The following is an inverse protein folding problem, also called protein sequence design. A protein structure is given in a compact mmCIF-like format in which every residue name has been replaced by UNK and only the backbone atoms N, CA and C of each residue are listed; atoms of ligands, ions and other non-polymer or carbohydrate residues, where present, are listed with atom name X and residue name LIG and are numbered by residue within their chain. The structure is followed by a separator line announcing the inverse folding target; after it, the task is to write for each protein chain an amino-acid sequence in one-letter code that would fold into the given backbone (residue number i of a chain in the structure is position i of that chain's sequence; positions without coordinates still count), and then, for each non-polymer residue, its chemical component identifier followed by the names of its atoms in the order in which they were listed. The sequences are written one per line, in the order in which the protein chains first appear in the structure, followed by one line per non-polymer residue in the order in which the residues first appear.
data_IF_395530092193
#
_entry.id   IF_395530092193
#
_cell.length_a   1.000
_cell.length_b   1.000
_cell.length_c   1.000
_cell.angle_alpha   90.00
_cell.angle_beta   90.00
_cell.angle_gamma   90.00
#
_symmetry.space_group_name_H-M   'P 1'
#
loop_
_entity.id
_entity.type
_entity.pdbx_description
1 polymer ?
#
# COMPACT_ATOMS: atom_id res chain seq x y z
N UNK A 1 -25.18 -1.16 -7.87
CA UNK A 1 -25.72 -2.18 -7.78
C UNK A 1 -27.07 -2.17 -6.66
N UNK A 2 -26.96 -1.75 -5.95
CA UNK A 2 -27.38 -1.70 -4.87
C UNK A 2 -28.99 -0.86 -5.04
N UNK A 3 -28.85 0.78 -5.79
CA UNK A 3 -29.71 2.02 -6.47
C UNK A 3 -31.00 0.82 -6.97
N UNK A 4 -30.14 -0.11 -8.43
CA UNK A 4 -30.22 -0.20 -9.19
C UNK A 4 -31.56 -1.29 -8.82
N UNK A 5 -31.25 -2.35 -7.63
CA UNK A 5 -31.95 -3.00 -7.38
C UNK A 5 -33.22 -2.81 -6.52
N UNK A 6 -32.76 -1.60 -5.79
CA UNK A 6 -33.72 -1.24 -4.21
C UNK A 6 -35.03 -0.03 -4.78
N UNK A 7 -34.17 0.42 -5.96
CA UNK A 7 -34.81 1.40 -6.34
C UNK A 7 -34.75 3.17 -5.27
N UNK A 8 -33.89 2.59 -4.51
CA UNK A 8 -33.47 4.01 -2.95
C UNK A 8 -31.91 4.28 -3.36
N UNK A 9 -31.78 6.07 -3.32
CA UNK A 9 -30.31 6.07 -3.34
C UNK A 9 -28.98 5.44 -2.33
N UNK A 10 -28.47 4.79 -2.59
CA UNK A 10 -27.44 4.66 -1.61
C UNK A 10 -27.52 4.90 -0.70
N UNK A 11 -27.30 5.77 0.01
CA UNK A 11 -27.32 6.58 1.19
C UNK A 11 -28.69 6.56 1.65
N UNK A 12 -29.81 6.63 1.58
CA UNK A 12 -30.76 6.32 2.17
C UNK A 12 -31.06 4.81 2.79
N UNK A 13 -30.98 3.83 1.51
CA UNK A 13 -30.70 2.74 1.50
C UNK A 13 -30.28 2.00 3.33
N UNK A 14 -28.81 2.70 2.55
CA UNK A 14 -28.07 2.38 3.72
C UNK A 14 -28.34 3.18 5.34
N UNK A 15 -28.95 4.05 5.70
CA UNK A 15 -29.37 4.57 6.66
C UNK A 15 -30.68 3.68 6.99
N UNK A 16 -31.66 3.33 6.18
CA UNK A 16 -32.84 2.62 6.74
C UNK A 16 -32.24 1.13 6.82
N UNK A 17 -31.85 0.44 5.89
CA UNK A 17 -31.38 -1.18 6.72
C UNK A 17 -30.62 -1.20 7.44
N UNK A 18 -29.03 -0.44 7.79
CA UNK A 18 -27.77 -0.71 8.16
C UNK A 18 -27.83 0.08 9.65
N UNK A 19 -27.93 1.27 9.25
CA UNK A 19 -27.44 2.34 10.27
C UNK A 19 -28.21 2.08 11.44
N UNK A 20 -29.50 2.27 11.25
CA UNK A 20 -30.96 2.90 11.94
C UNK A 20 -31.13 1.43 12.64
N UNK A 21 -31.00 0.36 12.05
CA UNK A 21 -31.30 -1.24 12.91
C UNK A 21 -30.15 -1.33 14.18
N UNK A 22 -28.95 -0.66 13.37
CA UNK A 22 -27.46 -1.08 14.71
C UNK A 22 -27.94 -0.05 15.18
N UNK A 23 -28.66 1.14 15.50
CA UNK A 23 -28.57 2.18 16.23
C UNK A 23 -27.73 3.03 16.28
N UNK A 24 -26.84 3.19 14.73
CA UNK A 24 -25.40 3.83 14.53
C UNK A 24 -25.99 5.57 13.95
N UNK A 25 -26.39 6.24 14.79
CA UNK A 25 -27.25 7.53 14.97
C UNK A 25 -26.30 8.80 14.01
N UNK A 26 -24.80 8.23 14.50
CA UNK A 26 -24.27 9.51 14.09
C UNK A 26 -23.44 8.80 12.29
N UNK A 27 -23.76 7.69 12.08
CA UNK A 27 -23.11 7.22 11.26
C UNK A 27 -24.14 8.04 9.55
N UNK A 28 -23.36 7.91 8.44
CA UNK A 28 -23.99 8.20 6.89
C UNK A 28 -23.34 8.21 5.95
N UNK A 29 -23.71 7.72 4.82
CA UNK A 29 -23.39 8.10 3.87
C UNK A 29 -23.15 9.60 3.20
N UNK A 30 -22.18 10.11 3.04
CA UNK A 30 -21.92 11.66 2.32
C UNK A 30 -22.20 11.69 0.89
N UNK A 31 -23.61 12.52 1.04
CA UNK A 31 -24.19 12.58 -0.56
C UNK A 31 -23.53 13.18 -1.72
N UNK A 32 -22.91 14.34 -1.58
CA UNK A 32 -21.91 15.20 -2.09
C UNK A 32 -20.81 15.77 -1.43
N UNK A 33 -19.70 16.42 -2.48
CA UNK A 33 -18.59 17.27 -1.46
C UNK A 33 -19.06 18.07 -0.83
N UNK A 34 -20.40 19.21 -1.01
CA UNK A 34 -20.57 20.01 -0.16
C UNK A 34 -20.98 19.92 0.89
N UNK A 35 -22.02 18.82 0.90
CA UNK A 35 -22.33 18.49 2.24
C UNK A 35 -21.66 18.79 3.19
N UNK A 36 -22.84 19.33 4.39
CA UNK A 36 -22.33 19.63 5.51
C UNK A 36 -22.50 18.24 6.80
N UNK A 37 -21.35 17.93 7.14
CA UNK A 37 -22.11 16.83 8.10
C UNK A 37 -21.76 17.33 9.75
N UNK A 38 -22.30 17.47 10.08
CA UNK A 38 -22.25 18.27 11.59
C UNK A 38 -21.24 17.01 12.61
N UNK A 39 -20.53 18.31 13.28
CA UNK A 39 -19.32 17.46 14.01
C UNK A 39 -18.51 16.39 13.72
N UNK A 40 -18.55 16.76 11.94
CA UNK A 40 -17.11 16.39 11.23
C UNK A 40 -15.77 16.93 12.06
N UNK A 41 -14.91 16.29 11.95
CA UNK A 41 -13.56 16.53 12.09
C UNK A 41 -13.08 16.99 10.98
N UNK A 42 -11.97 18.40 10.87
CA UNK A 42 -11.54 18.71 10.15
C UNK A 42 -10.21 17.90 9.82
N UNK A 43 -10.05 17.39 8.56
CA UNK A 43 -9.16 17.18 7.81
C UNK A 43 -7.34 17.48 8.13
N UNK A 44 -6.74 16.94 8.25
CA UNK A 44 -5.21 17.56 8.04
C UNK A 44 -4.18 17.16 7.38
N UNK A 45 -3.15 17.44 6.33
CA UNK A 45 -1.84 16.89 5.90
C UNK A 45 -0.88 17.80 6.47
N UNK A 46 0.36 17.54 6.41
CA UNK A 46 1.54 18.08 6.50
C UNK A 46 2.12 18.96 5.23
N UNK A 47 2.64 19.84 6.06
CA UNK A 47 2.97 20.85 4.36
C UNK A 47 4.40 21.58 4.70
N UNK A 48 5.66 21.83 4.23
CA UNK A 48 6.99 22.52 4.65
C UNK A 48 6.49 23.67 5.73
N UNK A 49 5.35 23.94 6.19
CA UNK A 49 4.80 25.09 6.89
C UNK A 49 4.10 24.92 8.16
N UNK A 50 4.05 23.12 8.53
CA UNK A 50 3.45 22.61 9.07
C UNK A 50 2.34 21.83 8.88
N UNK A 51 0.97 22.23 9.57
CA UNK A 51 -0.41 21.43 9.27
C UNK A 51 -1.26 22.30 8.09
N UNK A 52 -1.45 22.08 6.88
CA UNK A 52 -2.93 22.55 6.44
C UNK A 52 -3.84 21.65 6.11
N UNK A 53 -5.07 22.59 6.27
CA UNK A 53 -6.16 21.24 6.10
C UNK A 53 -6.43 20.75 4.55
N UNK A 54 -7.01 19.81 4.80
CA UNK A 54 -7.35 18.87 3.98
C UNK A 54 -8.89 17.99 3.60
N UNK A 55 -9.30 18.41 2.63
CA UNK A 55 -10.78 17.90 2.59
C UNK A 55 -10.50 16.13 1.69
N UNK A 56 -11.71 15.50 2.20
CA UNK A 56 -11.80 13.81 1.71
C UNK A 56 -12.27 14.46 0.37
N UNK A 57 -12.15 13.03 -0.59
CA UNK A 57 -12.26 12.83 -1.91
C UNK A 57 -13.65 13.47 -2.71
N UNK A 58 -14.22 13.88 -3.52
CA UNK A 58 -15.42 13.76 -3.91
C UNK A 58 -15.95 12.49 -4.18
N UNK A 59 -16.99 12.27 -3.50
CA UNK A 59 -17.42 10.66 -3.51
C UNK A 59 -17.60 9.34 -4.48
N UNK A 60 -16.48 8.66 -4.19
CA UNK A 60 -17.38 7.14 -4.95
C UNK A 60 -18.27 6.68 -3.86
N UNK A 61 -19.43 6.84 -3.21
CA UNK A 61 -19.98 5.78 -2.16
C UNK A 61 -19.55 4.96 -2.55
N UNK A 62 -19.87 3.36 -1.52
CA UNK A 62 -19.80 2.46 -1.81
C UNK A 62 -17.76 1.73 -1.63
N UNK A 63 -17.16 2.61 -2.33
CA UNK A 63 -16.03 2.61 -1.81
C UNK A 63 -15.51 3.20 -0.51
N UNK A 64 -16.00 4.30 -0.43
CA UNK A 64 -15.79 4.88 1.52
C UNK A 64 -16.73 6.03 1.12
N UNK A 65 -16.55 6.91 1.52
CA UNK A 65 -17.65 8.67 2.01
C UNK A 65 -18.34 7.85 3.32
N UNK A 66 -18.40 6.91 3.75
CA UNK A 66 -18.91 6.94 5.54
C UNK A 66 -18.32 7.34 6.23
N UNK A 67 -19.24 8.35 6.82
CA UNK A 67 -18.91 9.24 8.27
C UNK A 67 -19.25 8.97 9.20
N UNK A 68 -18.45 8.36 10.40
CA UNK A 68 -18.96 7.52 11.76
C UNK A 68 -18.20 8.18 12.70
N UNK A 69 -18.81 7.33 13.88
CA UNK A 69 -17.66 7.72 15.52
C UNK A 69 -17.18 6.43 15.45
N UNK A 70 -16.27 6.38 16.36
CA UNK A 70 -15.93 5.29 16.96
C UNK A 70 -16.66 4.47 18.39
N UNK A 71 -17.86 5.45 18.28
CA UNK A 71 -19.40 4.28 19.44
C UNK A 71 -20.02 3.50 18.35
N UNK A 72 -20.30 4.03 17.32
CA UNK A 72 -21.23 3.79 16.20
C UNK A 72 -20.71 2.78 15.48
N UNK A 73 -19.03 2.62 15.09
CA UNK A 73 -18.08 1.21 14.89
C UNK A 73 -18.07 0.65 15.70
N UNK A 74 -18.56 0.36 16.62
CA UNK A 74 -18.36 -0.58 17.85
C UNK A 74 -19.72 -1.58 17.86
N UNK A 75 -20.89 -0.80 17.46
CA UNK A 75 -22.19 -1.32 17.33
C UNK A 75 -21.91 -2.32 15.72
N UNK A 76 -21.28 -1.58 14.72
CA UNK A 76 -20.93 -2.69 13.91
C UNK A 76 -20.45 -3.64 14.23
N UNK A 77 -19.58 -3.46 14.60
CA UNK A 77 -18.65 -4.65 15.49
C UNK A 77 -19.15 -5.42 15.94
N UNK A 78 -19.68 -5.84 16.78
CA UNK A 78 -20.99 -6.16 17.76
C UNK A 78 -21.61 -7.13 17.05
N UNK A 79 -22.47 -6.57 15.67
CA UNK A 79 -23.18 -7.33 14.54
C UNK A 79 -22.52 -8.12 14.67
N UNK A 80 -20.99 -9.05 14.40
CA UNK A 80 -20.31 -10.24 14.40
C UNK A 80 -20.30 -11.04 15.11
N UNK A 81 -21.08 -10.62 16.46
CA UNK A 81 -21.11 -11.76 17.50
C UNK A 81 -22.70 -11.68 17.79
N UNK A 82 -23.19 -10.98 17.92
CA UNK A 82 -25.03 -10.71 17.93
C UNK A 82 -25.79 -10.09 16.74
N UNK A 83 -25.89 -10.91 15.46
CA UNK A 83 -26.36 -10.16 14.27
C UNK A 83 -27.38 -9.84 14.39
N UNK A 84 -27.81 -8.49 14.37
CA UNK A 84 -28.89 -7.45 14.16
C UNK A 84 -29.42 -7.21 13.20
N UNK A 85 -28.35 -6.80 12.26
CA UNK A 85 -28.61 -6.51 10.58
C UNK A 85 -27.81 -7.59 9.98
N UNK A 86 -28.23 -8.75 9.08
CA UNK A 86 -28.11 -9.97 8.66
C UNK A 86 -28.98 -11.00 9.49
N UNK A 87 -28.08 -11.96 9.55
CA UNK A 87 -28.58 -13.31 10.40
C UNK A 87 -26.74 -13.81 10.68
N UNK A 88 -26.69 -14.64 11.04
CA UNK A 88 -25.42 -16.06 11.57
C UNK A 88 -24.87 -16.21 10.16
N UNK A 89 -25.86 -16.99 9.33
CA UNK A 89 -24.99 -17.18 8.20
C UNK A 89 -24.77 -16.27 7.02
N UNK A 90 -25.52 -14.84 7.07
CA UNK A 90 -24.92 -13.84 6.50
C UNK A 90 -23.16 -13.39 6.80
N UNK A 91 -23.26 -13.61 8.42
CA UNK A 91 -22.21 -12.88 8.98
C UNK A 91 -21.10 -14.45 8.58
N UNK A 92 -21.50 -15.66 8.75
CA UNK A 92 -20.25 -16.47 8.32
C UNK A 92 -20.15 -15.99 6.98
N UNK A 93 -20.90 -15.87 5.72
CA UNK A 93 -20.56 -15.83 4.47
C UNK A 93 -19.48 -14.44 4.38
N UNK A 94 -19.69 -12.94 5.04
CA UNK A 94 -19.09 -11.91 4.95
C UNK A 94 -17.40 -12.01 5.44
N UNK A 95 -17.23 -13.31 6.62
CA UNK A 95 -15.71 -13.51 6.66
C UNK A 95 -15.57 -14.72 6.47
N UNK A 96 -15.64 -15.39 5.38
CA UNK A 96 -15.34 -16.88 5.23
C UNK A 96 -14.38 -16.63 4.25
N UNK A 97 -12.73 -16.89 3.54
CA UNK A 97 -12.24 -16.41 2.94
C UNK A 97 -12.54 -17.29 1.35
N UNK A 98 -12.03 -17.07 0.06
CA UNK A 98 -12.36 -17.49 -0.82
C UNK A 98 -11.19 -18.72 -1.17
N UNK A 99 -11.64 -19.54 -1.91
CA UNK A 99 -10.21 -20.80 -2.54
C UNK A 99 -10.18 -20.28 -3.76
N UNK A 100 -8.92 -19.62 -4.38
CA UNK A 100 -8.48 -19.49 -6.03
C UNK A 100 -8.79 -20.60 -6.54
N UNK A 101 -8.43 -20.87 -7.98
CA UNK A 101 -8.15 -21.73 -8.64
C UNK A 101 -6.81 -22.24 -9.10
N UNK A 102 -5.85 -22.17 -8.16
CA UNK A 102 -4.66 -22.74 -8.04
C UNK A 102 -4.76 -23.42 -6.48
N UNK A 103 -6.02 -23.43 -5.67
CA UNK A 103 -6.17 -23.57 -4.55
C UNK A 103 -6.07 -22.94 -3.01
N UNK A 104 -5.36 -21.65 -3.60
CA UNK A 104 -4.85 -20.87 -1.94
C UNK A 104 -6.06 -20.54 -1.80
N UNK A 105 -6.12 -20.49 -0.42
CA UNK A 105 -6.98 -19.40 0.51
C UNK A 105 -6.58 -17.23 0.56
N UNK A 106 -7.63 -16.72 0.09
CA UNK A 106 -7.51 -15.53 0.19
C UNK A 106 -7.60 -15.13 2.09
N UNK A 107 -7.23 -14.21 2.00
CA UNK A 107 -6.80 -13.38 3.28
C UNK A 107 -7.90 -12.08 3.69
N UNK A 108 -8.78 -12.24 2.12
CA UNK A 108 -10.23 -11.15 2.29
C UNK A 108 -11.68 -12.01 1.73
N UNK A 109 -12.29 -11.56 2.36
CA UNK A 109 -13.51 -12.51 1.97
C UNK A 109 -14.64 -10.70 1.03
N UNK A 110 -15.96 -11.16 2.06
CA UNK A 110 -16.82 -9.99 1.05
C UNK A 110 -16.73 -8.19 1.75
N UNK A 111 -15.52 -7.78 1.63
CA UNK A 111 -15.26 -6.59 2.47
C UNK A 111 -14.76 -6.40 3.85
N UNK A 112 -13.78 -7.65 3.91
CA UNK A 112 -13.26 -7.57 5.38
C UNK A 112 -12.19 -8.55 5.11
N UNK A 113 -11.31 -8.13 5.65
CA UNK A 113 -9.87 -9.03 5.73
C UNK A 113 -9.95 -9.90 7.04
N UNK A 114 -9.91 -10.82 6.60
CA UNK A 114 -9.77 -12.30 7.34
C UNK A 114 -8.17 -12.62 7.78
N UNK A 115 -7.98 -12.86 8.84
CA UNK A 115 -6.48 -13.79 9.10
C UNK A 115 -6.37 -13.87 10.64
N UNK A 116 -4.89 -14.24 11.08
CA UNK A 116 -4.59 -14.31 12.93
C UNK A 116 -3.84 -13.45 13.22
N UNK A 117 -4.16 -13.01 14.30
CA UNK A 117 -3.00 -12.27 15.12
C UNK A 117 -2.78 -12.79 16.34
N UNK A 118 -1.74 -13.41 16.61
CA UNK A 118 -1.29 -14.31 17.74
C UNK A 118 -1.81 -15.35 18.36
N UNK A 119 -2.45 -16.55 17.36
CA UNK A 119 -3.30 -17.51 17.68
C UNK A 119 -4.88 -16.96 18.02
N UNK A 120 -5.25 -15.45 17.61
CA UNK A 120 -6.54 -15.19 17.65
C UNK A 120 -6.96 -14.62 15.98
N UNK A 121 -8.20 -15.50 15.54
CA UNK A 121 -8.89 -15.25 14.42
C UNK A 121 -8.90 -13.12 14.10
N UNK A 122 -9.03 -12.41 13.35
CA UNK A 122 -9.17 -11.54 13.47
C UNK A 122 -9.86 -11.24 11.72
N UNK A 123 -11.09 -10.15 12.35
CA UNK A 123 -11.83 -9.60 10.85
C UNK A 123 -11.32 -8.42 10.98
N UNK A 124 -10.89 -7.71 9.87
CA UNK A 124 -10.13 -6.33 9.85
C UNK A 124 -10.79 -5.29 9.16
N UNK A 125 -10.67 -4.44 8.93
CA UNK A 125 -10.64 -3.13 7.56
C UNK A 125 -9.81 -2.01 7.80
N UNK A 126 -9.14 -1.68 6.97
CA UNK A 126 -8.24 -0.24 6.89
C UNK A 126 -9.38 0.70 5.99
N UNK A 127 -9.00 1.89 6.33
CA UNK A 127 -9.30 2.97 5.34
C UNK A 127 -8.31 3.95 5.30
N UNK A 128 -8.04 4.85 4.10
CA UNK A 128 -7.73 5.99 3.99
C UNK A 128 -7.86 6.78 2.74
N UNK A 129 -8.36 7.99 3.21
CA UNK A 129 -8.49 9.14 2.35
C UNK A 129 -7.43 10.37 2.25
N UNK A 130 -7.61 11.45 1.54
CA UNK A 130 -6.79 12.44 1.47
C UNK A 130 -5.77 12.56 3.21
N UNK A 131 -7.03 12.84 3.69
CA UNK A 131 -6.70 13.42 5.11
C UNK A 131 -6.65 12.85 6.24
N UNK A 132 -7.74 11.20 6.14
CA UNK A 132 -8.21 10.79 6.96
C UNK A 132 -7.81 9.53 7.13
N UNK A 133 -7.43 8.46 8.38
CA UNK A 133 -7.35 7.15 8.54
C UNK A 133 -7.99 6.70 9.35
N UNK A 134 -8.24 5.40 9.33
CA UNK A 134 -9.57 4.29 9.82
C UNK A 134 -8.72 3.10 9.70
N UNK A 135 -9.15 2.42 11.09
CA UNK A 135 -8.67 0.70 10.73
C UNK A 135 -9.81 0.59 12.07
N UNK A 136 -9.84 -0.88 11.52
CA UNK A 136 -11.04 -1.83 12.52
C UNK A 136 -10.65 -2.91 12.46
N UNK A 137 -10.43 -3.92 13.51
CA UNK A 137 -10.11 -4.95 13.95
C UNK A 137 -11.25 -5.83 14.74
N UNK A 138 -12.05 -6.54 14.41
CA UNK A 138 -12.35 -7.31 15.40
C UNK A 138 -11.68 -8.92 15.87
N UNK A 139 -11.85 -9.57 17.02
CA UNK A 139 -11.49 -10.94 17.56
C UNK A 139 -12.49 -11.31 17.86
N UNK A 140 -13.20 -12.32 17.08
CA UNK A 140 -14.76 -13.07 17.61
C UNK A 140 -13.67 -14.06 19.00
N UNK A 141 -12.35 -14.48 19.24
CA UNK A 141 -12.19 -15.35 20.11
C UNK A 141 -12.48 -14.79 21.68
N UNK A 142 -12.26 -13.35 21.51
CA UNK A 142 -12.00 -12.53 22.62
C UNK A 142 -13.33 -11.27 22.71
N UNK A 143 -14.39 -11.89 21.70
CA UNK A 143 -15.47 -10.85 21.94
C UNK A 143 -14.88 -9.33 21.87
N UNK A 144 -14.34 -8.80 21.57
CA UNK A 144 -13.53 -7.24 21.21
C UNK A 144 -12.75 -6.88 20.36
N UNK A 145 -12.95 -5.61 20.09
CA UNK A 145 -12.72 -5.10 18.92
C UNK A 145 -11.64 -3.97 19.22
N UNK A 146 -10.63 -3.38 18.16
CA UNK A 146 -10.15 -2.31 17.89
C UNK A 146 -10.52 -1.42 17.54
N UNK A 147 -10.66 -0.21 17.04
CA UNK A 147 -10.87 0.85 16.49
C UNK A 147 -10.00 2.26 16.72
N UNK A 148 -9.37 2.36 15.29
CA UNK A 148 -8.41 3.36 15.20
C UNK A 148 -9.28 4.52 14.28
N UNK A 149 -9.60 5.77 14.62
CA UNK A 149 -9.90 6.65 13.68
C UNK A 149 -8.75 8.21 13.92
N UNK A 150 -8.26 8.75 12.89
CA UNK A 150 -7.35 10.14 13.01
C UNK A 150 -8.30 10.70 11.73
N UNK A 151 -7.61 12.28 11.98
CA UNK A 151 -7.91 12.99 10.59
C UNK A 151 -6.76 13.61 10.54
N UNK A 152 -5.57 12.81 10.70
CA UNK A 152 -4.35 13.08 10.37
C UNK A 152 -3.49 12.02 8.78
N UNK A 153 -3.73 12.87 7.49
CA UNK A 153 -3.01 12.55 6.58
C UNK A 153 -1.69 11.46 6.86
N UNK A 154 -0.90 11.99 7.77
CA UNK A 154 -0.16 11.09 8.13
C UNK A 154 0.18 10.34 9.20
N UNK A 155 -1.07 9.71 9.81
CA UNK A 155 -1.30 9.43 11.31
C UNK A 155 -0.65 7.77 10.73
N UNK A 156 0.18 6.62 11.66
CA UNK A 156 0.51 5.62 11.29
C UNK A 156 0.45 5.26 12.60
N UNK A 157 -0.13 3.79 12.85
CA UNK A 157 -0.05 3.21 14.08
C UNK A 157 -0.36 1.97 13.85
N UNK A 158 0.58 0.78 13.94
CA UNK A 158 0.36 -0.53 13.85
C UNK A 158 -0.76 -0.84 15.26
N UNK A 159 -2.04 -1.63 14.73
CA UNK A 159 -3.32 -1.63 15.50
C UNK A 159 -2.74 -3.03 16.32
N UNK A 160 -1.87 -3.88 15.81
CA UNK A 160 -1.22 -4.63 16.41
C UNK A 160 -0.44 -4.81 17.90
N UNK A 161 0.34 -3.57 18.04
CA UNK A 161 0.73 -2.76 19.08
C UNK A 161 -0.69 -2.51 20.15
N UNK A 162 -1.47 -2.01 19.48
CA UNK A 162 -2.62 -1.60 20.34
C UNK A 162 -3.68 -2.66 20.91
N UNK A 163 -3.52 -3.82 20.11
CA UNK A 163 -4.39 -5.12 20.37
C UNK A 163 -3.38 -5.46 22.31
N UNK A 164 -2.13 -5.83 21.41
CA UNK A 164 -0.89 -6.45 22.53
C UNK A 164 -1.00 -5.51 23.77
N UNK A 165 -1.39 -3.93 24.07
CA UNK A 165 -1.13 -3.22 25.03
C UNK A 165 -2.75 -3.56 25.69
N UNK A 166 -3.63 -3.71 25.25
CA UNK A 166 -5.28 -4.31 25.66
C UNK A 166 -5.52 -5.43 26.12
N UNK A 167 -4.95 -6.68 24.95
CA UNK A 167 -5.42 -7.85 25.45
C UNK A 167 -4.04 -8.77 25.39
N UNK A 168 -2.74 -8.22 26.09
CA UNK A 168 -1.78 -9.08 25.31
C UNK A 168 -1.59 -10.74 26.62
N UNK A 169 -2.40 -10.37 27.65
CA UNK A 169 -2.51 -11.49 28.49
C UNK A 169 -3.45 -12.95 28.04
N UNK A 170 -3.85 -12.42 27.13
CA UNK A 170 -5.00 -13.38 26.11
C UNK A 170 -4.65 -13.79 25.03
N UNK A 171 -3.40 -13.11 24.19
CA UNK A 171 -2.48 -13.62 23.27
C UNK A 171 -1.97 -14.86 23.36
N UNK A 172 -1.86 -15.81 22.21
CA UNK A 172 -0.80 -17.13 22.26
C UNK A 172 0.67 -16.47 22.60
N UNK A 173 1.36 -16.45 23.59
CA UNK A 173 2.72 -16.41 23.27
C UNK A 173 3.64 -16.92 22.30
N UNK A 174 4.51 -15.74 21.39
CA UNK A 174 4.87 -16.30 20.43
C UNK A 174 6.02 -17.54 20.63
N UNK A 175 5.49 -18.81 20.03
CA UNK A 175 6.86 -19.59 20.15
C UNK A 175 7.71 -19.32 19.42
N UNK A 176 8.69 -18.47 19.21
CA UNK A 176 9.88 -18.68 19.10
C UNK A 176 10.20 -19.84 18.57
N UNK A 177 10.00 -19.71 17.10
CA UNK A 177 10.78 -21.08 16.54
C UNK A 177 11.37 -22.03 17.20
N UNK A 178 11.49 -23.14 18.11
CA UNK A 178 12.08 -23.55 18.90
C UNK A 178 13.16 -24.81 18.25
N UNK A 179 13.75 -24.26 17.09
CA UNK A 179 15.13 -24.60 16.17
C UNK A 179 16.12 -23.56 16.36
N UNK A 180 15.75 -22.19 17.38
CA UNK A 180 17.23 -21.41 17.60
C UNK A 180 17.43 -22.12 19.15
N UNK A 181 18.43 -23.26 19.54
CA UNK A 181 19.08 -23.23 20.77
C UNK A 181 19.02 -22.23 21.74
N UNK A 182 18.11 -22.47 22.91
CA UNK A 182 18.67 -21.47 24.11
C UNK A 182 19.76 -20.95 23.87
N UNK A 183 20.25 -19.95 23.41
CA UNK A 183 21.33 -19.20 24.01
C UNK A 183 21.11 -18.10 24.77
N UNK A 184 21.10 -18.19 26.21
CA UNK A 184 20.92 -17.40 27.06
C UNK A 184 21.58 -15.44 26.78
N UNK A 185 21.20 -14.66 26.71
CA UNK A 185 21.11 -13.15 26.18
C UNK A 185 22.89 -13.40 26.86
N UNK A 186 24.01 -13.36 26.61
CA UNK A 186 25.04 -13.36 26.44
C UNK A 186 25.68 -12.51 26.24
N UNK A 187 26.15 -11.49 26.83
CA UNK A 187 26.72 -10.20 26.90
C UNK A 187 27.43 -9.64 24.90
N UNK A 188 26.54 -8.25 25.35
CA UNK A 188 26.71 -7.07 24.24
C UNK A 188 26.99 -7.70 22.64
N UNK A 189 25.56 -7.56 22.36
CA UNK A 189 25.28 -7.94 20.80
C UNK A 189 26.31 -5.94 19.97
N UNK A 190 27.31 -6.43 19.68
CA UNK A 190 28.07 -5.41 18.96
C UNK A 190 27.04 -4.72 18.00
N UNK A 191 26.49 -3.56 17.98
CA UNK A 191 25.58 -2.92 17.32
C UNK A 191 26.26 -2.37 16.01
N UNK A 192 26.49 -3.33 14.67
CA UNK A 192 26.79 -3.40 13.67
C UNK A 192 26.82 -2.03 12.73
N UNK A 193 27.57 -0.77 12.85
CA UNK A 193 27.19 0.10 12.75
C UNK A 193 28.15 1.28 11.62
N UNK A 194 27.78 0.37 10.36
CA UNK A 194 28.47 0.37 8.60
C UNK A 194 28.56 1.82 8.52
N UNK A 195 29.89 1.93 8.22
CA UNK A 195 30.13 3.35 7.35
C UNK A 195 29.42 3.83 5.98
N UNK A 196 29.03 5.10 6.17
CA UNK A 196 28.76 5.81 4.93
C UNK A 196 29.61 4.46 3.22
N UNK A 197 30.88 3.91 3.42
CA UNK A 197 31.23 3.44 2.56
C UNK A 197 30.92 2.27 2.19
N UNK A 198 30.93 1.64 3.49
CA UNK A 198 30.27 -0.07 3.69
C UNK A 198 28.64 -0.04 2.90
N UNK A 199 27.70 1.43 3.20
CA UNK A 199 26.44 1.47 2.88
C UNK A 199 26.42 1.14 1.03
N UNK A 200 27.78 1.85 0.57
CA UNK A 200 27.61 1.71 -0.95
C UNK A 200 27.10 0.43 -1.43
N UNK A 201 27.86 -0.65 -0.50
CA UNK A 201 27.61 -2.16 -1.53
C UNK A 201 26.39 -2.59 -1.83
N UNK A 202 25.35 -1.89 -0.72
CA UNK A 202 23.84 -2.02 -0.96
C UNK A 202 23.06 -1.19 -1.49
N UNK A 203 23.90 -0.04 -1.91
CA UNK A 203 22.99 0.79 -2.91
C UNK A 203 22.69 0.16 -4.65
N UNK A 204 21.53 0.31 -4.96
CA UNK A 204 21.48 0.15 -6.35
C UNK A 204 19.54 -0.04 -6.30
N UNK A 205 19.23 -0.47 -7.80
CA UNK A 205 18.01 -1.06 -7.83
C UNK A 205 17.54 -2.25 -7.84
N UNK A 206 16.79 -2.74 -7.17
CA UNK A 206 16.13 -4.31 -6.76
C UNK A 206 14.80 -4.42 -7.76
N UNK A 207 14.60 -5.53 -7.31
CA UNK A 207 12.99 -6.32 -8.36
C UNK A 207 12.87 -7.03 -7.30
N UNK A 208 11.19 -7.17 -6.75
CA UNK A 208 10.63 -8.13 -6.64
C UNK A 208 10.37 -9.34 -7.29
N UNK A 209 10.84 -10.47 -6.83
CA UNK A 209 10.34 -11.09 -7.81
C UNK A 209 8.52 -11.77 -7.69
N UNK A 210 8.08 -11.62 -7.03
CA UNK A 210 7.02 -11.86 -7.07
C UNK A 210 5.87 -11.02 -7.15
N UNK A 211 6.55 -9.91 -7.12
CA UNK A 211 5.72 -8.41 -7.68
C UNK A 211 6.33 -7.21 -8.64
N UNK A 212 5.59 -7.11 -9.70
CA UNK A 212 6.18 -6.61 -10.69
C UNK A 212 6.74 -4.59 -10.01
N UNK A 213 7.44 -4.53 -9.41
CA UNK A 213 7.62 -3.53 -8.72
C UNK A 213 9.22 -3.46 -8.47
N UNK A 214 9.82 -1.97 -7.92
CA UNK A 214 11.41 -2.04 -8.26
C UNK A 214 11.40 -1.50 -6.61
N UNK A 215 12.50 -1.02 -5.75
CA UNK A 215 12.92 -0.82 -4.91
C UNK A 215 14.40 -0.08 -5.04
N UNK A 216 14.32 1.49 -5.47
CA UNK A 216 16.06 1.57 -4.93
C UNK A 216 16.43 1.84 -3.44
N UNK A 217 17.71 1.52 -3.14
CA UNK A 217 18.20 1.71 -2.46
C UNK A 217 19.49 2.84 -2.44
N UNK A 218 19.82 4.00 -1.88
CA UNK A 218 20.73 5.37 -2.09
C UNK A 218 20.74 5.36 -0.87
N UNK A 219 21.74 6.24 -1.05
CA UNK A 219 23.24 6.61 0.29
C UNK A 219 22.15 8.46 0.23
N UNK A 220 21.83 8.49 1.31
CA UNK A 220 21.44 10.09 1.92
C UNK A 220 21.49 10.58 3.25
N UNK A 221 22.21 11.67 3.39
CA UNK A 221 22.65 12.44 4.46
C UNK A 221 23.54 11.17 5.71
N UNK A 222 24.43 10.34 4.48
CA UNK A 222 25.35 9.16 5.06
C UNK A 222 24.12 8.08 5.99
N UNK A 223 23.25 7.78 5.36
CA UNK A 223 22.74 6.55 5.80
C UNK A 223 22.07 5.94 4.40
N UNK A 224 21.14 4.68 4.46
CA UNK A 224 21.03 3.81 2.97
C UNK A 224 19.49 4.34 3.70
N UNK A 225 18.18 4.74 2.20
CA UNK A 225 17.32 4.99 1.89
C UNK A 225 16.95 4.68 1.32
N UNK A 226 15.55 3.61 1.33
CA UNK A 226 14.79 2.85 0.84
C UNK A 226 14.00 3.70 -0.56
N UNK A 227 13.24 3.18 -1.36
CA UNK A 227 12.12 4.11 -2.46
C UNK A 227 12.06 3.12 -3.06
N UNK A 228 10.61 2.38 -2.69
CA UNK A 228 9.56 1.52 -3.31
C UNK A 228 9.18 2.80 -4.51
N UNK A 229 8.84 2.34 -5.87
CA UNK A 229 8.41 2.98 -7.03
C UNK A 229 7.35 3.34 -6.73
N UNK A 230 6.52 4.57 -6.53
CA UNK A 230 5.43 5.63 -6.42
C UNK A 230 4.85 5.75 -4.97
N UNK A 231 6.12 5.02 -3.95
CA UNK A 231 6.25 5.16 -2.40
C UNK A 231 7.34 6.55 -1.66
N UNK A 232 6.54 6.59 -1.05
CA UNK A 232 7.54 7.93 -0.17
C UNK A 232 9.11 6.94 0.55
N UNK A 233 10.23 7.64 0.60
CA UNK A 233 11.16 7.21 0.42
C UNK A 233 11.69 7.06 2.61
N UNK A 234 11.73 5.69 2.64
CA UNK A 234 11.86 5.34 4.11
C UNK A 234 13.55 4.89 4.57
N UNK A 235 13.99 6.14 5.54
CA UNK A 235 15.35 5.64 5.92
C UNK A 235 15.38 4.18 6.42
N UNK A 236 16.66 3.19 6.26
CA UNK A 236 17.03 2.30 7.20
C UNK A 236 17.79 2.88 8.21
N UNK A 237 17.65 1.88 9.03
CA UNK A 237 18.49 1.33 10.62
C UNK A 237 19.27 0.48 10.04
N UNK A 238 20.22 0.04 10.21
CA UNK A 238 20.90 -0.95 10.62
C UNK A 238 20.43 -2.09 11.56
N UNK A 239 20.30 -3.48 11.81
CA UNK A 239 19.97 -4.30 12.58
C UNK A 239 21.07 -5.03 13.08
N UNK A 240 21.55 -5.88 12.14
CA UNK A 240 22.73 -6.84 12.25
C UNK A 240 23.35 -6.82 10.84
N UNK A 241 24.30 -7.78 10.93
CA UNK A 241 25.30 -7.43 9.65
C UNK A 241 24.71 -8.09 8.50
N UNK A 242 24.46 -6.89 7.29
CA UNK A 242 23.72 -6.79 5.99
C UNK A 242 22.13 -6.86 6.50
N UNK A 243 21.33 -6.64 7.35
CA UNK A 243 19.83 -6.52 8.23
C UNK A 243 19.79 -5.01 8.13
N UNK A 244 18.31 -4.19 7.97
CA UNK A 244 18.49 -3.13 8.31
C UNK A 244 16.68 -2.97 8.05
N UNK A 245 16.14 -2.80 9.18
CA UNK A 245 14.60 -2.34 9.76
C UNK A 245 14.06 -1.18 8.57
N UNK A 246 13.14 -0.93 8.05
CA UNK A 246 12.65 0.35 7.60
C UNK A 246 11.76 1.25 8.59
N UNK A 247 12.57 2.36 9.26
CA UNK A 247 11.80 3.65 9.53
C UNK A 247 10.49 3.29 9.69
N UNK A 248 9.59 3.38 10.43
CA UNK A 248 8.04 4.09 11.01
C UNK A 248 6.89 2.60 10.15
N UNK A 249 7.44 1.76 9.74
CA UNK A 249 7.18 0.32 9.40
C UNK A 249 7.46 -0.95 9.61
N UNK A 250 6.59 -1.81 9.68
CA UNK A 250 7.66 -3.24 10.56
C UNK A 250 7.60 -3.94 9.77
N UNK A 251 8.72 -3.78 8.51
CA UNK A 251 9.29 -4.47 7.65
C UNK A 251 10.65 -4.54 8.31
N UNK A 252 11.55 -5.17 7.54
CA UNK A 252 13.19 -5.43 7.23
C UNK A 252 13.85 -6.09 6.01
N UNK A 253 14.20 -5.54 5.66
CA UNK A 253 15.59 -6.31 4.66
C UNK A 253 16.71 -6.65 4.75
N UNK A 254 16.70 -8.22 4.20
CA UNK A 254 18.13 -9.09 4.83
C UNK A 254 19.07 -8.87 3.24
N UNK A 255 20.17 -8.57 3.12
CA UNK A 255 20.99 -8.40 2.08
C UNK A 255 21.95 -9.99 1.93
N UNK A 256 21.94 -10.44 0.89
CA UNK A 256 22.87 -11.39 0.43
C UNK A 256 24.11 -10.84 -0.08
N UNK A 257 24.96 -10.51 0.68
CA UNK A 257 26.51 -9.80 0.37
C UNK A 257 27.34 -11.17 0.54
N UNK A 258 27.90 -10.72 -1.17
CA UNK A 258 28.79 -12.29 -1.47
C UNK A 258 30.46 -11.62 -1.39
N UNK A 259 31.24 -12.93 -1.09
CA UNK A 259 32.41 -12.83 -0.59
C UNK A 259 33.04 -11.42 -1.58
N UNK A 260 33.01 -11.21 -2.29
CA UNK A 260 33.77 -10.34 -3.31
C UNK A 260 32.92 -8.93 -2.73
N UNK A 261 32.22 -8.93 -2.17
CA UNK A 261 31.71 -7.14 -1.69
C UNK A 261 30.63 -6.48 -2.39
N UNK A 262 29.89 -7.43 -3.24
CA UNK A 262 28.21 -7.42 -3.95
C UNK A 262 27.40 -7.54 -3.27
N UNK A 263 26.37 -7.27 -3.81
CA UNK A 263 25.26 -7.74 -3.46
C UNK A 263 24.20 -8.30 -4.07
N UNK A 264 23.73 -9.43 -4.92
CA UNK A 264 22.63 -9.77 -6.11
C UNK A 264 21.72 -9.99 -5.46
N UNK A 265 21.30 -9.75 -4.29
CA UNK A 265 19.80 -10.58 -3.66
C UNK A 265 19.68 -10.17 -2.02
N UNK A 266 18.52 -10.05 -1.93
CA UNK A 266 17.90 -9.58 -1.11
C UNK A 266 16.59 -10.48 -0.55
N UNK A 267 16.48 -10.45 0.80
CA UNK A 267 14.87 -10.69 1.48
C UNK A 267 14.08 -9.75 1.34
N UNK A 268 13.14 -9.44 1.66
CA UNK A 268 12.05 -8.45 2.21
C UNK A 268 11.57 -8.92 2.94
N UNK A 269 10.85 -8.71 3.74
CA UNK A 269 10.22 -9.12 4.96
C UNK A 269 8.94 -8.19 5.54
N UNK A 270 7.70 -8.42 5.48
CA UNK A 270 6.60 -7.39 5.73
C UNK A 270 5.56 -8.16 5.95
N UNK A 271 5.18 -8.17 7.34
CA UNK A 271 3.54 -8.71 8.00
C UNK A 271 3.51 -10.52 7.59
N UNK A 272 4.25 -11.16 7.98
CA UNK A 272 4.93 -12.36 8.24
C UNK A 272 5.45 -12.99 6.45
N UNK A 273 5.38 -12.02 5.85
CA UNK A 273 5.68 -12.55 3.62
C UNK A 273 6.86 -12.23 4.24
N UNK A 274 7.67 -13.23 3.31
CA UNK A 274 8.91 -13.14 2.63
C UNK A 274 8.95 -12.80 1.21
N UNK A 275 9.83 -12.12 0.75
CA UNK A 275 9.85 -11.43 -0.88
C UNK A 275 11.11 -11.62 -1.46
N UNK A 276 10.90 -12.59 -2.12
CA UNK A 276 12.89 -11.85 -3.04
C UNK A 276 13.07 -10.85 -3.57
N UNK A 277 14.14 -10.28 -3.66
CA UNK A 277 14.55 -9.11 -4.20
C UNK A 277 16.13 -9.65 -5.15
N UNK A 278 16.10 -9.36 -6.19
CA UNK A 278 16.91 -9.25 -7.12
C UNK A 278 17.70 -7.97 -7.84
N UNK A 279 18.77 -7.86 -7.42
CA UNK A 279 19.69 -6.69 -8.19
C UNK A 279 19.27 -6.75 -9.43
N UNK A 280 19.18 -5.26 -10.03
CA UNK A 280 18.77 -5.13 -11.47
C UNK A 280 20.62 -4.36 -11.95
N UNK A 281 20.46 -4.64 -13.34
CA UNK A 281 22.00 -4.21 -13.40
C UNK A 281 21.12 -2.07 -13.79
N UNK A 282 22.36 -1.17 -13.41
CA UNK A 282 21.65 0.16 -13.70
C UNK A 282 22.16 0.34 -15.27
N UNK A 283 20.33 0.54 -16.25
CA UNK A 283 20.83 0.96 -17.39
C UNK A 283 20.12 1.92 -17.72
N UNK A 284 21.51 2.94 -18.23
CA UNK A 284 21.70 4.39 -18.84
C UNK A 284 21.89 4.72 -19.78
N UNK A 285 20.37 4.42 -20.73
CA UNK A 285 21.01 5.01 -22.29
C UNK A 285 21.10 5.87 -22.77
N UNK A 286 22.35 6.44 -23.50
CA UNK A 286 22.12 7.83 -24.07
C UNK A 286 21.10 8.69 -24.23
N UNK A 287 21.18 10.17 -24.37
CA UNK A 287 19.81 11.05 -24.48
C UNK A 287 19.81 10.52 -26.40
N UNK A 288 20.35 10.43 -27.14
CA UNK A 288 20.06 10.13 -28.25
C UNK A 288 19.57 8.43 -28.40
N UNK A 289 19.19 7.94 -27.76
CA UNK A 289 18.88 6.11 -27.67
C UNK A 289 17.26 6.64 -27.30
N UNK A 290 16.90 7.82 -26.28
CA UNK A 290 16.32 8.03 -25.26
C UNK A 290 15.00 8.54 -26.52
N UNK A 291 15.30 9.28 -27.37
CA UNK A 291 14.77 10.26 -28.65
C UNK A 291 13.96 9.41 -29.16
N UNK A 292 14.25 8.42 -29.35
CA UNK A 292 13.24 7.18 -29.86
C UNK A 292 11.58 6.98 -29.23
N UNK A 293 12.01 6.66 -27.72
CA UNK A 293 10.74 6.92 -27.28
C UNK A 293 9.83 7.76 -26.99
N UNK A 294 9.96 9.31 -28.01
CA UNK A 294 9.58 10.85 -27.55
C UNK A 294 8.27 10.43 -28.53
N UNK A 295 7.14 11.18 -28.29
CA UNK A 295 5.67 11.17 -28.94
C UNK A 295 5.01 11.39 -27.97
N UNK A 296 3.67 11.36 -29.24
CA UNK A 296 2.71 11.41 -28.61
C UNK A 296 1.83 9.65 -28.36
N UNK A 297 1.17 9.44 -27.28
CA UNK A 297 0.26 8.11 -27.06
C UNK A 297 -0.81 7.82 -26.32
N UNK A 298 -1.66 7.27 -26.98
CA UNK A 298 -3.04 7.41 -27.07
C UNK A 298 -3.56 6.19 -25.94
N UNK A 299 -4.85 6.61 -24.86
CA UNK A 299 -5.09 5.22 -24.13
C UNK A 299 -6.53 5.24 -24.93
N UNK A 300 -7.11 4.71 -25.64
CA UNK A 300 -8.70 4.44 -26.09
C UNK A 300 -9.72 4.03 -24.91
N UNK A 301 -9.16 3.42 -23.98
CA UNK A 301 -9.76 2.88 -22.29
C UNK A 301 -10.08 4.08 -21.85
N UNK A 302 -9.13 4.72 -21.37
CA UNK A 302 -9.12 6.23 -20.88
C UNK A 302 -9.08 7.12 -21.59
N UNK A 303 -8.93 7.27 -22.56
CA UNK A 303 -9.33 8.75 -23.91
C UNK A 303 -8.05 9.52 -23.09
N UNK A 304 -7.41 8.93 -22.65
CA UNK A 304 -6.01 10.36 -22.27
C UNK A 304 -5.31 9.66 -22.99
N UNK A 305 -4.19 11.03 -23.43
CA UNK A 305 -2.85 11.17 -24.12
C UNK A 305 -1.96 11.59 -23.14
N UNK A 306 -0.65 10.73 -23.63
CA UNK A 306 0.38 11.24 -22.68
C UNK A 306 1.62 11.58 -23.78
N UNK A 307 2.34 12.50 -23.68
CA UNK A 307 3.29 13.35 -24.88
C UNK A 307 4.63 12.64 -24.31
N UNK A 308 5.53 12.35 -24.29
CA UNK A 308 6.53 11.93 -23.88
C UNK A 308 7.73 12.73 -24.87
N UNK A 309 8.65 13.20 -24.05
CA UNK A 309 9.64 14.15 -24.46
C UNK A 309 10.94 14.33 -24.18
N UNK A 310 11.98 15.07 -24.53
CA UNK A 310 13.15 15.25 -23.56
C UNK A 310 13.23 16.28 -23.06
N UNK A 311 14.02 16.12 -21.46
CA UNK A 311 14.38 17.74 -20.44
C UNK A 311 15.36 17.56 -20.13
N UNK A 312 16.07 17.76 -20.16
CA UNK A 312 18.05 17.66 -19.67
C UNK A 312 18.30 16.39 -19.75
N UNK A 313 18.30 15.77 -21.00
CA UNK A 313 18.53 14.39 -20.82
C UNK A 313 17.94 13.42 -20.75
N UNK A 314 17.00 13.40 -19.85
CA UNK A 314 15.93 12.89 -19.77
C UNK A 314 14.81 12.24 -20.09
N UNK A 315 14.09 11.40 -19.90
CA UNK A 315 12.82 11.16 -20.57
C UNK A 315 12.16 11.82 -19.54
N UNK A 316 10.47 12.10 -20.11
CA UNK A 316 9.31 12.73 -19.17
C UNK A 316 7.82 12.66 -19.88
N UNK A 317 7.17 12.19 -19.28
CA UNK A 317 5.76 12.31 -19.56
C UNK A 317 5.06 13.14 -19.22
N UNK A 318 3.90 13.64 -20.11
CA UNK A 318 3.01 14.94 -20.00
C UNK A 318 1.78 14.11 -19.82
N UNK A 319 0.86 14.76 -18.78
CA UNK A 319 -0.10 14.79 -19.49
C UNK A 319 -1.23 16.01 -19.31
N UNK A 320 -2.56 15.86 -19.66
CA UNK A 320 -3.38 17.30 -19.54
C UNK A 320 -3.81 17.42 -17.82
N UNK A 321 -3.52 18.68 -17.28
CA UNK A 321 -3.50 19.04 -15.99
C UNK A 321 -3.06 18.19 -14.56
N UNK A 322 -2.01 17.87 -15.12
CA UNK A 322 -0.76 17.03 -13.76
C UNK A 322 0.41 17.52 -14.32
N UNK A 323 1.52 17.41 -13.55
CA UNK A 323 2.73 17.64 -13.10
C UNK A 323 3.73 16.26 -14.05
N UNK A 324 4.41 17.18 -15.16
CA UNK A 324 5.27 16.39 -15.95
C UNK A 324 5.92 14.90 -14.50
N UNK A 325 5.90 13.84 -15.39
CA UNK A 325 6.32 12.26 -14.68
C UNK A 325 7.80 12.35 -15.36
N UNK A 326 8.92 12.04 -14.16
CA UNK A 326 9.97 11.85 -14.73
C UNK A 326 9.86 10.31 -14.93
N UNK A 327 10.46 9.67 -15.69
CA UNK A 327 10.52 8.40 -16.34
C UNK A 327 12.26 8.05 -15.88
N UNK A 328 12.61 6.70 -15.43
CA UNK A 328 14.35 6.45 -15.14
C UNK A 328 14.11 5.10 -15.89
N UNK A 329 15.02 5.19 -17.08
CA UNK A 329 15.27 3.45 -17.48
C UNK A 329 15.57 3.10 -16.37
N UNK A 330 15.03 1.67 -16.73
CA UNK A 330 15.58 0.19 -15.81
C UNK A 330 15.83 -0.81 -16.13
N UNK A 331 15.40 -0.91 -17.57
CA UNK A 331 15.78 -1.93 -18.56
C UNK A 331 15.81 -1.62 -19.71
N UNK A 332 16.41 -2.54 -21.22
CA UNK A 332 15.82 -1.92 -22.76
C UNK A 332 14.00 -1.67 -22.44
N UNK A 333 13.65 -1.10 -23.37
CA UNK A 333 12.38 -0.76 -23.22
C UNK A 333 11.27 -0.55 -21.61
N UNK A 334 12.13 -0.31 -21.07
CA UNK A 334 11.29 -0.43 -19.20
C UNK A 334 11.84 0.58 -19.06
N UNK A 335 10.90 1.40 -17.94
CA UNK A 335 10.95 3.02 -17.26
C UNK A 335 10.10 2.71 -15.69
N UNK A 336 10.65 3.49 -14.78
CA UNK A 336 10.03 3.25 -13.67
C UNK A 336 9.31 5.12 -13.77
N UNK A 337 8.13 5.12 -13.29
CA UNK A 337 8.06 6.74 -12.96
C UNK A 337 8.11 7.24 -11.32
N UNK A 338 8.38 8.93 -11.34
CA UNK A 338 8.46 9.48 -10.20
C UNK A 338 7.37 9.34 -9.75
N UNK A 339 5.95 9.76 -10.00
CA UNK A 339 4.63 9.93 -9.47
C UNK A 339 3.99 8.37 -9.65
N UNK A 340 3.31 7.85 -8.44
CA UNK A 340 2.52 6.64 -7.94
C UNK A 340 2.08 5.85 -9.18
N UNK A 341 0.80 6.45 -9.89
CA UNK A 341 0.40 6.48 -10.21
C UNK A 341 1.28 5.60 -12.08
N UNK A 342 2.18 5.57 -12.29
CA UNK A 342 2.75 4.90 -13.33
C UNK A 342 4.40 4.50 -12.42
N UNK A 343 3.96 3.51 -11.95
CA UNK A 343 4.89 2.06 -11.69
C UNK A 343 5.51 1.90 -12.50
N UNK A 344 5.42 1.16 -13.52
CA UNK A 344 6.22 0.42 -14.56
C UNK A 344 5.37 0.94 -16.31
N UNK A 345 6.63 1.52 -17.01
CA UNK A 345 6.05 1.91 -18.27
C UNK A 345 7.08 0.84 -18.70
N UNK A 346 6.02 -0.20 -19.66
CA UNK A 346 7.16 -0.94 -20.85
C UNK A 346 6.69 -0.34 -22.03
N UNK A 347 7.82 -0.67 -23.19
CA UNK A 347 7.05 0.04 -24.36
C UNK A 347 6.86 -0.95 -25.67
N UNK A 348 6.12 -1.21 -26.26
CA UNK A 348 5.85 -2.22 -27.01
C UNK A 348 6.88 -1.48 -28.54
N UNK A 349 7.25 -2.57 -29.61
CA UNK A 349 8.02 -2.55 -30.91
C UNK A 349 7.49 -3.32 -31.79
N UNK A 350 7.05 -3.30 -33.11
CA UNK A 350 6.97 -3.46 -34.43
C UNK A 350 8.14 -4.54 -35.01
N UNK A 351 7.93 -5.44 -35.70
CA UNK A 351 8.61 -6.11 -36.39
C UNK A 351 10.19 -5.71 -37.04
N UNK A 352 9.86 -4.42 -37.40
CA UNK A 352 10.84 -3.52 -37.59
C UNK A 352 11.80 -2.90 -36.58
N UNK A 353 11.52 -2.80 -35.10
CA UNK A 353 11.95 -2.74 -33.68
C UNK A 353 11.53 -1.00 -33.89
N UNK A 354 10.11 -0.50 -34.37
CA UNK A 354 10.11 1.20 -33.90
C UNK A 354 8.82 0.77 -33.35
N UNK A 355 9.12 1.68 -32.20
CA UNK A 355 8.19 2.12 -30.73
C UNK A 355 6.88 2.52 -31.41
N UNK A 356 5.79 1.36 -31.26
CA UNK A 356 4.13 1.67 -31.14
C UNK A 356 3.02 1.69 -30.41
N UNK A 357 4.03 1.58 -28.98
CA UNK A 357 3.22 2.08 -27.63
C UNK A 357 3.36 1.77 -26.64
N UNK A 358 2.92 1.49 -25.53
CA UNK A 358 3.49 1.20 -24.47
C UNK A 358 2.62 0.62 -23.25
N UNK A 359 2.77 0.31 -22.60
CA UNK A 359 1.56 -0.24 -21.68
C UNK A 359 1.91 0.28 -19.97
N UNK A 360 1.53 0.99 -19.12
CA UNK A 360 1.40 1.51 -17.88
C UNK A 360 1.13 0.55 -16.64
N UNK A 361 1.93 0.49 -15.82
CA UNK A 361 1.56 -0.17 -14.66
C UNK A 361 1.72 0.36 -13.02
N UNK A 362 0.96 -0.03 -12.54
CA UNK A 362 0.74 -0.02 -10.83
C UNK A 362 0.54 -1.06 -10.32
N UNK A 363 0.64 -0.67 -8.76
CA UNK A 363 0.04 -1.47 -7.86
C UNK A 363 -0.97 -1.64 -7.40
N UNK A 364 -2.10 -0.83 -8.56
CA UNK A 364 -3.77 -0.97 -8.41
C UNK A 364 -4.35 -1.51 -9.59
N UNK A 365 -3.30 -1.29 -10.50
CA UNK A 365 -3.89 -0.74 -12.26
C UNK A 365 -2.55 -1.24 -13.09
N UNK A 366 -3.27 -2.48 -13.93
CA UNK A 366 -2.28 -3.51 -14.76
C UNK A 366 -1.93 -3.27 -15.93
N UNK A 367 -1.16 -2.81 -17.20
CA UNK A 367 -0.84 -3.13 -18.02
C UNK A 367 -2.49 -2.21 -18.96
N UNK A 368 -2.72 -0.71 -18.40
CA UNK A 368 -2.81 0.04 -18.89
C UNK A 368 -2.22 0.32 -20.61
N UNK A 369 -2.68 0.14 -21.63
CA UNK A 369 -2.27 0.15 -23.16
C UNK A 369 -2.53 1.82 -23.83
N UNK A 370 -1.40 2.35 -24.40
CA UNK A 370 -1.55 3.08 -24.28
C UNK A 370 -0.78 3.52 -26.55
N UNK A 371 -1.18 3.69 -27.28
CA UNK A 371 -1.07 3.24 -28.33
C UNK A 371 -0.15 4.69 -29.39
N UNK A 372 1.09 4.67 -30.26
CA UNK A 372 1.94 5.82 -30.30
C UNK A 372 0.74 6.11 -31.61
N UNK A 373 0.87 7.91 -31.31
CA UNK A 373 0.26 8.30 -32.44
C UNK A 373 1.00 9.02 -33.91
N UNK A 374 0.88 8.58 -34.74
CA UNK A 374 2.06 9.18 -36.01
C UNK A 374 1.42 10.79 -35.67
#
# INVERSE_FOLDING_TARGET
IVERITESSFPDWMADHIFQPLGMEHTRVRRHPQEIIPHSTQGYASSSEGWREAGDLAAAYGAGGIYTTAGDLAKWLRNFSEPVVGNAAIIQELTTPFVLNNGDTTSYALGIGVGEYRGLREFSHGGADIAHRAFLAYYPDLDAGVILLSNNSGFSVNSHDITGYFFGDQLAEIEEAADAEDQEPSAEEESWSPSPAELEAYAGTYKFEEVDMLIEYRLEGGKLVAQATGQPALTLTPLEKHAFSYAMVDAKVVFDMQPDGHVEMGTHFQGGNEIKLHRVPAFDPSPEALAEFTGDFYCDELQVIYTLFLEEDKLKARQFNAEDIGLSPTEADTFTGDKFYVGSLAFTRDEAGKVTGFTVSNGRTKGVVFTRQD
#
